data_IF_902364494268
#
_entry.id   IF_902364494268
#
_cell.length_a   1.000
_cell.length_b   1.000
_cell.length_c   1.000
_cell.angle_alpha   90.00
_cell.angle_beta   90.00
_cell.angle_gamma   90.00
#
_symmetry.space_group_name_H-M   'P 1'
#
loop_
_entity.id
_entity.type
_entity.pdbx_description
1 polymer ?
#
# COMPACT_ATOMS: atom_id res chain seq x y z
N UNK A 1 52.85 1.60 -47.54
CA UNK A 1 52.30 2.94 -46.05
C UNK A 1 50.28 2.62 -46.72
N UNK A 2 49.80 2.68 -47.52
CA UNK A 2 48.46 2.18 -47.54
C UNK A 2 47.75 1.17 -46.43
N UNK A 3 48.78 0.01 -45.92
CA UNK A 3 48.36 -0.76 -44.82
C UNK A 3 47.39 0.07 -43.42
N UNK A 4 48.94 0.58 -42.91
CA UNK A 4 48.95 1.45 -41.81
C UNK A 4 47.73 2.42 -41.82
N UNK A 5 46.89 3.18 -42.83
CA UNK A 5 45.78 3.81 -42.90
C UNK A 5 44.50 3.66 -42.51
N UNK A 6 44.43 1.97 -42.74
CA UNK A 6 43.91 1.06 -43.48
C UNK A 6 43.54 -0.17 -41.72
N UNK A 7 44.18 -0.27 -40.97
CA UNK A 7 44.33 -0.35 -39.67
C UNK A 7 44.29 0.81 -39.15
N UNK A 8 44.46 1.69 -38.62
CA UNK A 8 44.02 3.09 -38.14
C UNK A 8 42.26 2.95 -38.39
N UNK A 9 41.75 2.76 -39.14
CA UNK A 9 40.32 2.57 -39.79
C UNK A 9 39.71 1.77 -39.01
N UNK A 10 40.37 0.76 -39.31
CA UNK A 10 39.38 -0.51 -38.49
C UNK A 10 39.55 -0.24 -36.93
N UNK A 11 40.43 -0.14 -36.13
CA UNK A 11 40.89 0.38 -35.06
C UNK A 11 39.46 1.17 -34.12
N UNK A 12 39.53 2.20 -35.24
CA UNK A 12 38.38 3.00 -34.62
C UNK A 12 37.00 2.42 -35.43
N UNK A 13 37.07 2.06 -35.56
CA UNK A 13 35.62 1.67 -35.94
C UNK A 13 35.15 0.47 -35.21
N UNK A 14 35.85 -0.72 -34.69
CA UNK A 14 35.97 -1.15 -33.54
C UNK A 14 35.83 -0.81 -32.27
N UNK A 15 36.90 0.06 -31.92
CA UNK A 15 36.50 1.26 -30.95
C UNK A 15 34.71 1.63 -30.90
N UNK A 16 34.61 2.41 -32.35
CA UNK A 16 32.88 3.20 -32.20
C UNK A 16 31.84 1.72 -31.77
N UNK A 17 32.39 0.57 -32.16
CA UNK A 17 30.98 -0.81 -32.10
C UNK A 17 31.05 -1.24 -30.36
N UNK A 18 32.55 -1.09 -29.91
CA UNK A 18 32.67 -1.39 -28.61
C UNK A 18 32.24 -0.14 -27.92
N UNK A 19 31.66 0.84 -28.36
CA UNK A 19 31.37 1.68 -27.30
C UNK A 19 30.08 1.83 -27.22
N UNK A 20 29.24 1.60 -28.90
CA UNK A 20 27.88 1.35 -28.68
C UNK A 20 27.54 0.02 -27.75
N UNK A 21 28.30 -0.57 -28.22
CA UNK A 21 27.42 -1.99 -27.53
C UNK A 21 27.69 -1.91 -25.98
N UNK A 22 28.83 -0.89 -25.10
CA UNK A 22 28.70 -0.43 -23.79
C UNK A 22 27.58 0.38 -23.41
N UNK A 23 27.42 1.43 -24.46
CA UNK A 23 26.26 2.70 -24.79
C UNK A 23 24.82 1.85 -24.29
N UNK A 24 24.60 0.57 -25.27
CA UNK A 24 23.44 -0.66 -25.21
C UNK A 24 22.93 -1.29 -23.97
N UNK A 25 24.39 -1.67 -23.40
CA UNK A 25 24.28 -2.42 -22.31
C UNK A 25 24.18 -1.51 -20.87
N UNK A 26 24.52 -0.25 -21.33
CA UNK A 26 23.98 0.51 -20.39
C UNK A 26 22.60 0.84 -19.74
N UNK A 27 22.07 0.79 -21.11
CA UNK A 27 20.66 1.65 -21.39
C UNK A 27 19.40 0.65 -21.17
N UNK A 28 20.12 -0.71 -21.58
CA UNK A 28 19.09 -2.15 -21.20
C UNK A 28 19.50 -1.97 -19.44
N UNK A 29 20.37 -2.08 -18.67
CA UNK A 29 20.91 -1.99 -17.67
C UNK A 29 19.74 -1.31 -16.75
N UNK A 30 20.03 0.23 -17.27
CA UNK A 30 18.89 1.14 -16.43
C UNK A 30 17.45 0.51 -16.58
N UNK A 31 16.90 0.33 -18.20
CA UNK A 31 15.57 0.08 -18.07
C UNK A 31 15.35 -1.26 -16.84
N UNK A 32 16.16 -2.39 -17.30
CA UNK A 32 15.97 -3.80 -16.20
C UNK A 32 15.56 -3.23 -14.86
N UNK A 33 16.42 -1.88 -14.38
CA UNK A 33 16.62 -1.65 -12.37
C UNK A 33 16.49 -0.99 -11.95
N UNK A 34 15.48 0.33 -13.15
CA UNK A 34 14.69 0.91 -12.91
C UNK A 34 13.29 0.95 -12.41
N UNK A 35 13.37 1.16 -11.12
CA UNK A 35 11.70 1.08 -10.89
C UNK A 35 11.01 2.12 -10.82
N UNK A 36 9.68 2.89 -11.13
CA UNK A 36 9.18 3.47 -10.75
C UNK A 36 8.01 3.71 -9.69
N UNK A 37 8.13 4.75 -8.97
CA UNK A 37 7.13 4.80 -8.55
C UNK A 37 5.68 5.66 -8.87
N UNK A 38 4.37 5.38 -8.79
CA UNK A 38 2.92 6.24 -9.08
C UNK A 38 2.46 6.88 -7.88
N UNK A 39 1.67 7.60 -8.46
CA UNK A 39 0.54 8.86 -7.83
C UNK A 39 -0.28 7.30 -6.89
N UNK A 40 -0.47 6.42 -7.62
CA UNK A 40 -1.36 5.41 -7.28
C UNK A 40 -0.39 4.26 -6.19
N UNK A 41 0.73 4.08 -6.26
CA UNK A 41 1.81 2.98 -5.44
C UNK A 41 3.25 3.81 -5.27
N UNK A 42 3.04 4.01 -3.85
CA UNK A 42 4.72 3.36 -3.09
C UNK A 42 5.33 2.63 -3.84
N UNK A 43 6.54 3.21 -3.59
CA UNK A 43 7.73 1.84 -3.36
C UNK A 43 8.07 1.79 -2.24
N UNK A 44 8.99 0.70 -1.44
CA UNK A 44 9.30 0.28 -0.11
C UNK A 44 10.43 -0.03 -0.50
N UNK A 45 11.54 0.56 -0.66
CA UNK A 45 12.63 0.15 -0.69
C UNK A 45 13.99 -0.37 0.05
N UNK A 46 14.28 -1.70 0.63
CA UNK A 46 14.85 -2.05 2.06
C UNK A 46 16.31 -3.09 1.37
N UNK A 47 16.95 -2.40 2.37
CA UNK A 47 18.95 -3.31 1.92
C UNK A 47 20.01 -2.57 1.62
N UNK A 48 21.05 -2.36 1.39
CA UNK A 48 22.33 -1.89 1.40
C UNK A 48 21.72 -0.38 1.53
N UNK A 49 22.27 0.09 2.80
CA UNK A 49 21.78 2.00 2.53
C UNK A 49 20.46 2.30 3.37
N UNK A 50 19.41 1.43 4.02
CA UNK A 50 18.27 0.96 5.20
C UNK A 50 17.32 0.97 3.92
N UNK A 51 16.00 1.42 4.67
CA UNK A 51 14.80 1.30 4.42
C UNK A 51 14.15 2.96 3.80
N UNK A 52 13.82 2.92 2.49
CA UNK A 52 13.46 3.91 1.84
C UNK A 52 11.81 4.05 1.47
N UNK A 53 11.76 5.20 1.66
CA UNK A 53 9.98 4.90 0.89
C UNK A 53 10.00 6.08 0.19
N UNK A 54 9.91 5.78 -1.55
CA UNK A 54 9.27 6.77 -2.27
C UNK A 54 8.40 6.85 -3.00
N UNK A 55 7.48 8.10 -3.14
CA UNK A 55 6.61 8.21 -3.28
C UNK A 55 6.02 8.73 -4.22
N UNK A 56 7.01 8.80 -4.96
CA UNK A 56 7.06 10.23 -6.52
C UNK A 56 8.14 10.32 -6.84
N UNK A 57 8.26 9.64 -8.11
CA UNK A 57 10.20 9.46 -9.06
C UNK A 57 10.09 8.07 -9.04
N UNK A 58 11.21 7.47 -8.97
CA UNK A 58 11.93 6.30 -8.87
C UNK A 58 12.99 6.30 -8.35
N UNK A 59 13.35 5.17 -8.25
CA UNK A 59 14.89 4.32 -7.82
C UNK A 59 15.08 3.09 -8.35
N UNK A 60 16.89 2.81 -8.83
CA UNK A 60 17.25 1.89 -9.06
C UNK A 60 17.52 1.09 -7.55
N UNK A 61 17.04 -0.65 -8.10
CA UNK A 61 16.55 -1.33 -7.04
C UNK A 61 17.63 -2.51 -8.02
N UNK A 62 18.50 -2.54 -7.42
CA UNK A 62 19.33 -3.94 -7.33
C UNK A 62 18.77 -5.42 -6.78
N UNK A 63 18.50 -6.14 -7.49
CA UNK A 63 17.55 -7.33 -6.63
C UNK A 63 18.58 -8.11 -5.85
N UNK A 64 20.04 -8.43 -6.11
CA UNK A 64 20.44 -8.82 -5.41
C UNK A 64 21.13 -8.34 -3.85
N UNK A 65 20.85 -6.75 -3.66
CA UNK A 65 21.52 -5.89 -2.78
C UNK A 65 20.00 -5.07 -1.96
N UNK A 66 18.92 -5.32 -2.58
CA UNK A 66 18.00 -4.50 -2.05
C UNK A 66 16.30 -5.11 -2.18
N UNK A 67 15.63 -4.84 -1.57
CA UNK A 67 14.28 -5.89 -1.54
C UNK A 67 12.90 -4.63 -2.15
N UNK A 68 12.07 -4.74 -3.06
CA UNK A 68 11.18 -3.54 -3.65
C UNK A 68 9.94 -4.09 -2.96
N UNK A 69 8.71 -3.12 -2.61
CA UNK A 69 8.23 -3.48 -2.38
C UNK A 69 7.00 -2.56 -2.48
N UNK A 70 5.73 -2.87 -3.37
CA UNK A 70 5.16 -1.92 -3.86
C UNK A 70 3.98 -1.78 -3.27
N UNK A 71 3.42 -0.93 -2.46
CA UNK A 71 2.48 -0.01 -1.58
C UNK A 71 1.38 0.26 -2.46
N UNK A 72 0.09 -0.27 -2.53
CA UNK A 72 -1.10 0.54 -3.18
C UNK A 72 -1.09 1.52 -2.60
N UNK A 73 -1.58 2.70 -2.72
CA UNK A 73 -1.62 4.13 -1.94
C UNK A 73 -3.85 4.55 -2.20
N UNK A 74 -4.13 3.74 -3.39
CA UNK A 74 -5.37 3.40 -3.73
C UNK A 74 -6.49 3.45 -2.33
N UNK A 75 -7.86 4.00 -2.42
CA UNK A 75 -8.95 4.23 -0.94
C UNK A 75 -9.15 2.55 -1.78
N UNK A 76 -9.58 1.81 -0.74
CA UNK A 76 -10.27 0.44 -0.52
C UNK A 76 -11.39 0.48 0.34
N UNK A 77 -12.80 0.16 -0.35
CA UNK A 77 -13.97 0.28 0.41
C UNK A 77 -14.15 -1.49 1.58
N UNK A 78 -14.03 -1.57 2.52
CA UNK A 78 -14.42 -2.91 3.45
C UNK A 78 -15.78 -2.57 3.96
N UNK A 79 -16.14 -3.70 3.35
CA UNK A 79 -17.79 -3.71 4.01
C UNK A 79 -18.09 -4.75 5.61
N UNK A 80 -18.95 -4.22 6.23
CA UNK A 80 -18.93 -5.09 7.27
C UNK A 80 -20.70 -5.20 7.36
N UNK A 81 -21.21 -6.37 7.59
CA UNK A 81 -22.63 -6.68 7.93
C UNK A 81 -22.36 -7.88 9.12
N UNK A 82 -23.59 -6.91 9.99
CA UNK A 82 -23.65 -8.24 11.31
C UNK A 82 -25.17 -8.27 11.02
N UNK A 83 -25.51 -9.18 10.79
CA UNK A 83 -27.48 -9.68 10.92
C UNK A 83 -27.49 -10.90 11.54
N UNK A 84 -28.83 -11.00 11.69
CA UNK A 84 -29.72 -12.33 12.39
C UNK A 84 -28.29 -12.86 13.33
N UNK A 85 -27.69 -14.01 13.27
CA UNK A 85 -27.44 -14.20 14.97
C UNK A 85 -25.73 -13.82 14.89
N UNK A 86 -25.33 -13.01 14.22
CA UNK A 86 -24.20 -11.75 14.54
C UNK A 86 -24.72 -10.51 14.78
N UNK A 87 -25.69 -10.72 14.72
CA UNK A 87 -26.16 -8.90 14.77
C UNK A 87 -26.23 -8.75 16.26
N UNK A 88 -25.70 -7.21 15.92
CA UNK A 88 -25.35 -6.69 16.83
C UNK A 88 -26.01 -5.84 18.51
N UNK A 89 -25.69 -6.65 19.50
CA UNK A 89 -26.34 -5.61 20.61
C UNK A 89 -26.21 -4.81 20.94
N UNK A 90 -27.33 -3.91 21.73
CA UNK A 90 -27.77 -2.77 21.68
C UNK A 90 -27.44 -2.96 23.64
N UNK A 91 -27.20 -1.51 24.11
CA UNK A 91 -27.67 -1.28 25.44
C UNK A 91 -29.09 -1.89 26.05
N UNK A 92 -30.41 -1.51 25.19
CA UNK A 92 -31.67 -2.15 25.62
C UNK A 92 -32.08 -3.65 25.38
N UNK A 93 -30.77 -4.46 25.54
CA UNK A 93 -30.58 -5.77 25.48
C UNK A 93 -31.29 -6.28 23.94
N UNK A 94 -31.43 -5.12 22.86
CA UNK A 94 -32.20 -5.17 21.51
C UNK A 94 -31.22 -5.87 20.49
N UNK A 95 -31.56 -6.33 19.14
CA UNK A 95 -30.79 -6.92 17.82
C UNK A 95 -30.73 -6.09 17.03
N UNK A 96 -29.53 -5.45 16.97
CA UNK A 96 -29.76 -4.57 15.41
C UNK A 96 -28.67 -5.27 14.06
N UNK A 97 -29.50 -5.55 13.37
CA UNK A 97 -28.69 -5.43 11.72
C UNK A 97 -28.22 -4.35 11.27
N UNK A 98 -26.75 -4.21 11.52
CA UNK A 98 -25.88 -3.08 11.00
C UNK A 98 -24.84 -3.51 9.87
N UNK A 99 -24.93 -2.89 8.50
CA UNK A 99 -24.04 -2.84 7.57
C UNK A 99 -23.50 -1.50 7.49
N UNK A 100 -22.41 -1.71 7.27
CA UNK A 100 -21.25 -0.04 7.32
C UNK A 100 -20.17 -0.51 6.24
N UNK A 101 -20.00 0.76 5.54
CA UNK A 101 -18.97 0.44 4.77
C UNK A 101 -17.25 1.40 5.32
N UNK A 102 -16.54 1.11 5.33
CA UNK A 102 -15.30 1.96 5.45
C UNK A 102 -14.67 2.08 4.18
N UNK A 103 -13.60 3.21 4.12
CA UNK A 103 -13.21 3.35 3.05
C UNK A 103 -11.85 3.78 3.63
N UNK A 104 -10.86 2.74 3.41
CA UNK A 104 -9.54 2.92 3.89
C UNK A 104 -8.39 3.15 3.01
N UNK A 105 -7.36 3.55 3.63
CA UNK A 105 -6.39 3.87 2.15
C UNK A 105 -5.21 3.92 2.86
N UNK A 106 -3.99 3.29 2.99
CA UNK A 106 -2.44 3.75 3.38
C UNK A 106 -1.98 5.45 3.47
N UNK A 107 -2.12 5.56 4.55
CA UNK A 107 -1.76 7.04 5.17
C UNK A 107 -0.43 7.59 4.22
N UNK A 108 -0.62 8.65 3.59
CA UNK A 108 0.88 9.04 2.88
C UNK A 108 1.65 9.84 3.48
N UNK A 109 2.43 8.95 4.93
CA UNK A 109 3.04 9.52 5.74
C UNK A 109 4.17 8.81 5.32
N UNK A 110 5.49 8.80 5.47
CA UNK A 110 6.70 7.40 5.33
C UNK A 110 6.66 6.56 6.05
N UNK A 111 6.44 6.55 7.40
CA UNK A 111 6.40 5.82 8.51
C UNK A 111 5.06 5.32 8.80
N UNK A 112 3.71 5.55 8.18
CA UNK A 112 2.61 5.06 7.82
C UNK A 112 2.83 4.09 6.35
N UNK A 113 3.15 4.31 5.64
CA UNK A 113 3.48 2.99 4.68
C UNK A 113 4.52 2.21 5.02
N UNK A 114 5.62 2.09 5.67
CA UNK A 114 6.62 1.72 5.59
C UNK A 114 5.90 0.49 6.87
N UNK A 115 5.04 0.76 7.75
CA UNK A 115 4.49 0.03 8.92
C UNK A 115 3.64 -0.71 7.84
N UNK A 116 2.55 -0.10 7.31
CA UNK A 116 1.61 -0.97 5.99
C UNK A 116 2.62 -1.92 5.22
N UNK A 117 3.51 -1.32 4.69
CA UNK A 117 4.34 -2.61 4.11
C UNK A 117 4.98 -3.42 4.97
N UNK A 118 5.19 -3.30 6.25
CA UNK A 118 5.17 -4.50 7.49
C UNK A 118 4.22 -5.64 7.94
N UNK A 119 3.26 -4.72 8.19
CA UNK A 119 1.95 -5.53 8.31
C UNK A 119 1.57 -6.51 7.32
N UNK A 120 1.21 -5.93 5.97
CA UNK A 120 0.56 -6.94 4.87
C UNK A 120 1.80 -7.29 3.80
N UNK A 121 3.04 -7.16 4.31
CA UNK A 121 3.88 -7.55 3.35
C UNK A 121 3.42 -7.80 1.98
N UNK A 122 3.80 -8.23 0.83
CA UNK A 122 3.67 -8.02 -0.50
C UNK A 122 2.48 -8.30 -0.78
N UNK A 123 1.64 -8.51 -0.29
CA UNK A 123 0.17 -8.87 0.17
C UNK A 123 -0.94 -7.35 -0.42
N UNK A 124 -0.15 -6.39 0.20
CA UNK A 124 -0.37 -4.99 -0.15
C UNK A 124 -0.73 -4.48 -1.42
N UNK A 125 0.32 -5.04 -2.62
CA UNK A 125 0.01 -4.52 -3.69
C UNK A 125 -1.25 -5.23 -3.99
N UNK A 126 -2.50 -5.95 -3.69
CA UNK A 126 -3.35 -6.05 -3.84
C UNK A 126 -4.55 -5.35 -3.32
N UNK A 127 -4.33 -4.63 -2.33
CA UNK A 127 -5.13 -3.56 -2.19
C UNK A 127 -6.24 -4.18 -0.81
N UNK A 128 -7.89 -3.85 -1.70
CA UNK A 128 -8.88 -3.95 -0.89
C UNK A 128 -9.04 -5.49 -0.08
N UNK A 129 -9.02 -6.71 -0.96
CA UNK A 129 -9.06 -7.89 -0.41
C UNK A 129 -8.11 -8.32 1.05
N UNK A 130 -6.98 -7.61 0.52
CA UNK A 130 -5.85 -7.78 2.23
C UNK A 130 -6.40 -6.87 3.39
N UNK A 131 -6.99 -5.68 3.32
CA UNK A 131 -7.82 -4.75 4.38
C UNK A 131 -8.72 -5.65 4.77
N UNK A 132 -9.98 -5.84 3.84
CA UNK A 132 -11.02 -6.70 4.35
C UNK A 132 -10.09 -8.04 5.36
N UNK A 133 -9.16 -8.67 4.81
CA UNK A 133 -9.07 -9.65 5.69
C UNK A 133 -8.36 -9.50 7.28
N UNK A 134 -7.84 -8.76 7.17
CA UNK A 134 -7.33 -8.13 8.38
C UNK A 134 -8.11 -7.19 9.24
N UNK A 135 -8.98 -6.26 8.80
CA UNK A 135 -9.42 -4.96 9.30
C UNK A 135 -11.19 -6.21 9.40
N UNK A 136 -11.87 -7.00 9.33
CA UNK A 136 -13.45 -7.17 9.14
C UNK A 136 -13.24 -7.21 10.65
N UNK A 137 -12.82 -7.85 11.26
CA UNK A 137 -12.88 -8.69 12.62
C UNK A 137 -12.51 -7.14 13.76
N UNK A 138 -11.50 -6.39 13.78
CA UNK A 138 -11.86 -5.03 14.37
C UNK A 138 -12.74 -4.30 14.05
N UNK A 139 -12.35 -3.90 13.16
CA UNK A 139 -14.03 -3.30 11.94
C UNK A 139 -15.09 -3.67 12.86
N UNK A 140 -15.71 -4.73 12.91
CA UNK A 140 -16.42 -5.45 13.59
C UNK A 140 -17.05 -5.09 14.81
N UNK A 141 -15.50 -5.56 15.97
CA UNK A 141 -15.84 -5.02 16.89
C UNK A 141 -16.11 -3.39 17.54
N UNK A 142 -15.45 -2.46 16.37
CA UNK A 142 -15.70 -1.20 16.64
C UNK A 142 -17.04 -1.07 16.72
N UNK A 143 -18.03 -1.83 15.79
CA UNK A 143 -19.25 -1.19 15.62
C UNK A 143 -20.42 -1.57 16.77
N UNK A 144 -19.82 -2.64 17.23
CA UNK A 144 -20.22 -3.93 18.69
C UNK A 144 -19.85 -3.29 20.06
N UNK A 145 -18.95 -2.43 20.06
CA UNK A 145 -18.43 -1.38 20.97
C UNK A 145 -19.38 -0.12 21.44
N UNK A 146 -19.67 0.81 20.14
CA UNK A 146 -20.23 1.84 19.45
C UNK A 146 -21.54 1.42 19.72
N UNK A 147 -21.93 0.40 19.49
CA UNK A 147 -23.59 0.00 19.89
C UNK A 147 -23.90 -0.32 21.57
N UNK A 148 -23.08 -1.11 21.96
CA UNK A 148 -23.26 -1.80 23.47
C UNK A 148 -23.62 -0.54 24.45
N UNK A 149 -23.16 0.72 23.88
CA UNK A 149 -23.08 1.79 24.68
C UNK A 149 -24.04 2.84 24.39
N UNK A 150 -24.93 2.55 23.52
CA UNK A 150 -26.50 2.75 23.14
C UNK A 150 -27.75 2.33 22.85
N UNK A 151 -28.87 2.21 22.77
CA UNK A 151 -30.36 2.18 22.33
C UNK A 151 -30.25 2.12 21.23
N UNK A 152 -31.55 1.18 20.71
CA UNK A 152 -31.62 1.11 19.17
C UNK A 152 -31.98 2.48 18.30
N UNK A 153 -32.78 3.23 19.82
CA UNK A 153 -33.64 4.60 19.40
C UNK A 153 -32.67 5.79 18.95
N UNK A 154 -31.84 5.53 19.67
CA UNK A 154 -30.62 6.70 19.71
C UNK A 154 -29.62 6.34 18.19
N UNK A 155 -29.39 4.91 18.23
CA UNK A 155 -28.53 4.81 17.05
C UNK A 155 -29.01 5.12 15.59
N UNK A 156 -30.38 4.79 15.79
CA UNK A 156 -31.58 5.29 14.58
C UNK A 156 -31.82 7.15 14.80
N UNK A 157 -31.76 7.42 15.42
CA UNK A 157 -31.92 9.30 15.52
C UNK A 157 -30.54 10.08 15.19
N UNK A 158 -29.77 9.51 16.52
CA UNK A 158 -28.31 9.89 16.38
C UNK A 158 -27.22 9.62 15.17
N UNK A 159 -27.37 8.97 13.92
CA UNK A 159 -26.61 8.20 13.24
C UNK A 159 -25.42 8.75 12.89
N UNK A 160 -25.51 9.81 12.64
CA UNK A 160 -23.95 10.84 12.86
C UNK A 160 -22.82 10.65 13.76
N UNK A 161 -23.64 10.51 14.92
CA UNK A 161 -23.19 10.36 16.20
C UNK A 161 -22.48 9.23 16.29
N UNK A 162 -23.16 8.07 16.14
CA UNK A 162 -23.01 6.43 16.15
C UNK A 162 -21.89 6.22 15.03
N UNK A 163 -21.87 7.03 14.03
CA UNK A 163 -20.72 6.46 12.73
C UNK A 163 -19.38 7.37 13.08
N UNK A 164 -19.65 8.63 13.86
CA UNK A 164 -18.75 8.81 14.60
C UNK A 164 -17.74 8.56 15.56
N UNK A 165 -18.17 7.79 16.15
CA UNK A 165 -18.02 6.69 17.17
C UNK A 165 -17.32 5.42 16.88
N UNK A 166 -17.92 4.97 15.65
CA UNK A 166 -17.61 3.46 15.27
C UNK A 166 -16.08 4.07 14.51
N UNK A 167 -16.11 5.30 13.78
CA UNK A 167 -14.94 5.70 12.89
C UNK A 167 -13.44 6.30 14.03
N UNK A 168 -13.94 7.06 14.76
CA UNK A 168 -13.12 7.03 16.11
C UNK A 168 -12.51 5.57 16.55
N UNK A 169 -13.00 4.83 17.08
CA UNK A 169 -12.51 3.13 17.51
C UNK A 169 -12.33 2.26 16.01
N UNK A 170 -12.81 2.73 15.44
CA UNK A 170 -11.84 1.92 13.79
C UNK A 170 -10.28 2.48 13.46
N UNK A 171 -10.36 3.99 13.37
CA UNK A 171 -9.82 4.68 13.26
C UNK A 171 -8.00 4.50 13.93
N UNK A 172 -8.49 4.19 15.47
CA UNK A 172 -6.96 3.84 16.37
C UNK A 172 -6.69 2.02 16.05
N UNK A 173 -7.74 1.19 15.25
CA UNK A 173 -6.82 0.24 15.15
C UNK A 173 -6.30 0.08 13.60
N UNK A 174 -6.85 0.81 12.53
CA UNK A 174 -6.58 1.00 11.19
C UNK A 174 -4.69 1.83 11.15
N UNK A 175 -4.71 2.79 12.18
CA UNK A 175 -3.69 3.46 12.66
C UNK A 175 -2.40 2.71 12.86
N UNK A 176 -2.60 1.48 13.78
CA UNK A 176 -1.68 1.02 14.08
C UNK A 176 -0.98 -0.01 13.06
N UNK A 177 -1.56 -0.43 11.61
CA UNK A 177 -1.44 -1.09 10.49
C UNK A 177 -0.91 0.13 9.41
N UNK A 178 -1.27 1.69 10.06
CA UNK A 178 -0.26 2.01 8.83
C UNK A 178 -1.28 2.95 8.09
N UNK A 179 -2.72 2.73 8.67
CA UNK A 179 -4.32 2.61 7.38
C UNK A 179 -4.83 4.34 7.55
N UNK A 180 -5.22 4.86 7.45
CA UNK A 180 -6.69 6.04 7.62
C UNK A 180 -7.73 5.51 6.77
N UNK A 181 -8.86 6.24 7.27
CA UNK A 181 -10.47 5.87 7.53
C UNK A 181 -10.89 7.48 7.15
#
# INVERSE_FOLDING_TARGET
>A
MPDAVGELILYWLLALVILAIVLLMGIWFLQRFYAKASLESALVRTGMGGRRVITDGGCVVLPIVHQSQRVSMQTNTVTVSRSGREAVLTSDPLRADITMKFELRVASDTDNIATAAQAFGNRIARGGEVFEDALAGPLANAIQTAAASRDLNNIHLERAEFTQEVARVASEHAGRLGLEL
#
